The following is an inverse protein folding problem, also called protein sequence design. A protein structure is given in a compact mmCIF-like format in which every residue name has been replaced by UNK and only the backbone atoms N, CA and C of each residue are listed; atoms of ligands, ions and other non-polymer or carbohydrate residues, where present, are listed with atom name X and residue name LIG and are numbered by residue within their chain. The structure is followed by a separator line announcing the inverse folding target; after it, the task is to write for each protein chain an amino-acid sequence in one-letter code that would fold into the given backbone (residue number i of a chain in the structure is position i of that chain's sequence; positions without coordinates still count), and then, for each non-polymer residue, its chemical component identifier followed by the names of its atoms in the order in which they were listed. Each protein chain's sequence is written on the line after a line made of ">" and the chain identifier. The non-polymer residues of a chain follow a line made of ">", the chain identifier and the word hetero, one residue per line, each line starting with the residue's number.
data_IF_873941077964
#
_entry.id   IF_873941077964
#
_cell.length_a   1.000
_cell.length_b   1.000
_cell.length_c   1.000
_cell.angle_alpha   90.00
_cell.angle_beta   90.00
_cell.angle_gamma   90.00
#
_symmetry.space_group_name_H-M   'P 1'
#
loop_
_entity.id
_entity.type
_entity.pdbx_description
1 polymer ?
#
# COMPACT_ATOMS: atom_id res chain seq x y z
N UNK A 1 -30.97 -4.98 25.50
CA UNK A 1 -31.09 -5.55 23.99
C UNK A 1 -30.60 -4.09 23.10
N UNK A 2 -31.35 -2.88 23.49
CA UNK A 2 -31.15 -1.42 23.00
C UNK A 2 -29.51 -1.24 23.16
N UNK A 3 -28.94 -1.14 24.28
CA UNK A 3 -27.78 -1.07 24.52
C UNK A 3 -26.78 -1.64 24.11
N UNK A 4 -26.87 -3.51 23.93
CA UNK A 4 -25.97 -4.30 23.03
C UNK A 4 -26.19 -3.22 21.49
N UNK A 5 -27.37 -3.35 20.90
CA UNK A 5 -27.13 -2.57 19.43
C UNK A 5 -26.41 -1.43 19.29
N UNK A 6 -26.32 -0.42 20.17
CA UNK A 6 -25.53 0.82 20.57
C UNK A 6 -24.20 0.38 20.54
N UNK A 7 -23.79 -0.37 21.42
CA UNK A 7 -22.41 -1.02 21.13
C UNK A 7 -21.96 -1.36 19.90
N UNK A 8 -22.85 -2.39 19.27
CA UNK A 8 -22.35 -2.69 18.43
C UNK A 8 -22.20 -2.07 17.42
N UNK A 9 -23.38 -1.12 17.22
CA UNK A 9 -23.00 0.07 16.37
C UNK A 9 -21.87 0.76 16.57
N UNK A 10 -21.69 1.23 17.31
CA UNK A 10 -20.93 2.25 18.06
C UNK A 10 -19.41 1.05 17.96
N UNK A 11 -18.54 -0.04 17.98
CA UNK A 11 -17.62 -0.69 17.91
C UNK A 11 -17.72 -1.09 15.97
N UNK A 12 -18.92 -0.98 15.21
CA UNK A 12 -18.56 -1.05 14.09
C UNK A 12 -18.11 -0.05 13.01
N UNK A 13 -18.57 1.37 14.10
CA UNK A 13 -18.21 2.42 13.70
C UNK A 13 -16.81 2.58 14.47
N UNK A 14 -16.30 2.77 15.01
CA UNK A 14 -15.01 2.57 15.24
C UNK A 14 -13.75 1.80 14.49
N UNK A 15 -14.93 0.35 14.35
CA UNK A 15 -14.06 -0.46 12.77
C UNK A 15 -14.09 0.14 11.55
N UNK A 16 -14.83 1.20 11.22
CA UNK A 16 -14.49 1.67 10.25
C UNK A 16 -13.57 2.52 10.10
N UNK A 17 -12.48 3.52 10.88
CA UNK A 17 -11.86 4.54 11.36
C UNK A 17 -10.28 3.43 10.76
N UNK A 18 -10.08 2.53 10.65
CA UNK A 18 -9.03 1.62 10.15
C UNK A 18 -8.36 2.03 8.67
N UNK A 19 -9.27 3.13 7.94
CA UNK A 19 -8.97 3.52 6.60
C UNK A 19 -8.14 4.14 6.78
N UNK A 20 -6.86 4.11 6.34
CA UNK A 20 -5.69 4.31 6.00
C UNK A 20 -5.67 6.41 5.79
N UNK A 21 -5.18 6.90 6.88
CA UNK A 21 -5.44 8.20 7.08
C UNK A 21 -4.52 8.71 5.86
N UNK A 22 -4.66 9.44 4.32
CA UNK A 22 -3.58 10.10 3.57
C UNK A 22 -2.35 10.86 4.65
N UNK A 23 -1.10 10.47 4.51
CA UNK A 23 -0.16 11.48 5.34
C UNK A 23 0.94 11.98 4.22
N UNK A 24 0.44 11.95 2.90
CA UNK A 24 1.42 12.59 1.90
C UNK A 24 0.37 12.73 0.43
N UNK A 25 1.19 13.41 -0.04
CA UNK A 25 0.57 13.65 -2.03
C UNK A 25 0.98 12.47 -2.11
N UNK A 26 0.12 11.79 -3.64
CA UNK A 26 0.10 10.73 -4.23
C UNK A 26 -0.36 9.28 -4.50
N UNK A 27 -0.22 8.27 -5.15
CA UNK A 27 -1.34 7.24 -4.94
C UNK A 27 -0.31 5.95 -4.80
N UNK A 28 -1.49 5.31 -4.02
CA UNK A 28 -0.92 4.39 -2.89
C UNK A 28 -2.03 2.88 -3.42
N UNK A 29 -0.92 1.80 -3.33
CA UNK A 29 -2.10 0.49 -3.17
C UNK A 29 -2.87 0.77 -2.26
N UNK A 30 -4.11 0.05 -1.93
CA UNK A 30 -4.77 -0.60 -1.59
C UNK A 30 -4.64 -1.52 -0.41
N UNK A 31 -4.30 -2.00 0.59
CA UNK A 31 -3.31 -3.12 1.62
C UNK A 31 -4.49 -4.35 1.44
N UNK A 32 -4.12 -5.47 0.87
CA UNK A 32 -5.04 -6.55 1.18
C UNK A 32 -6.14 -6.98 0.23
N UNK A 33 -5.61 -5.84 -0.98
CA UNK A 33 -6.48 -6.20 -1.96
C UNK A 33 -6.03 -7.75 -2.59
N UNK A 34 -7.00 -8.56 -2.56
CA UNK A 34 -6.84 -10.13 -3.51
C UNK A 34 -6.31 -9.79 -4.78
N UNK A 35 -6.96 -8.77 -5.54
CA UNK A 35 -6.93 -8.52 -6.89
C UNK A 35 -5.94 -6.62 -7.38
N UNK A 36 -5.43 -7.09 -5.97
CA UNK A 36 -4.15 -5.76 -6.34
C UNK A 36 -4.70 -4.76 -7.51
N UNK A 37 -6.06 -4.30 -8.02
CA UNK A 37 -6.33 -3.31 -8.94
C UNK A 37 -6.78 -2.05 -7.55
N UNK A 38 -7.13 -2.55 -6.53
CA UNK A 38 -7.90 -1.12 -5.81
C UNK A 38 -6.75 -0.36 -5.35
N UNK A 39 -6.65 0.91 -5.53
CA UNK A 39 -6.05 2.06 -5.43
C UNK A 39 -6.54 3.01 -4.67
N UNK A 40 -5.81 4.25 -4.01
CA UNK A 40 -6.57 5.39 -3.58
C UNK A 40 -5.22 6.23 -3.89
N UNK A 41 -5.99 7.69 -4.31
CA UNK A 41 -4.69 8.63 -4.70
C UNK A 41 -5.07 9.69 -3.47
N UNK A 42 -4.05 10.40 -2.60
CA UNK A 42 -3.95 11.25 -1.67
C UNK A 42 -4.28 12.58 -2.20
N UNK A 43 -4.66 13.40 -2.39
CA UNK A 43 -4.41 15.04 -2.40
C UNK A 43 -4.69 16.22 -1.51
N UNK A 44 -4.15 16.70 -1.36
CA UNK A 44 -4.32 17.98 -0.69
C UNK A 44 -5.57 19.26 -0.83
N UNK A 45 -6.09 19.26 0.21
CA UNK A 45 -6.95 20.78 -0.32
C UNK A 45 -6.64 21.97 1.08
N UNK A 46 -6.41 22.90 0.10
CA UNK A 46 -6.48 23.92 1.49
C UNK A 46 -5.01 24.10 2.21
N UNK A 47 -4.35 23.73 1.51
CA UNK A 47 -2.72 23.17 2.55
C UNK A 47 -2.84 22.87 3.48
N UNK A 48 -4.10 22.13 4.35
CA UNK A 48 -4.16 21.56 5.40
C UNK A 48 -4.54 20.16 5.77
N UNK A 49 -5.75 19.72 4.84
CA UNK A 49 -6.09 18.66 4.82
C UNK A 49 -6.07 17.77 3.74
N UNK A 50 -6.21 16.38 3.94
CA UNK A 50 -5.91 15.38 2.47
C UNK A 50 -7.36 14.73 2.40
N UNK A 51 -7.44 14.49 1.28
CA UNK A 51 -8.68 13.73 0.76
C UNK A 51 -8.33 12.60 0.04
N UNK A 52 -8.63 11.11 0.68
CA UNK A 52 -8.62 10.26 0.06
C UNK A 52 -9.93 9.85 -0.79
N UNK A 53 -9.13 9.28 -2.24
CA UNK A 53 -10.12 8.77 -2.95
C UNK A 53 -9.80 7.51 -3.75
N UNK A 54 -10.73 6.81 -3.19
CA UNK A 54 -10.43 5.06 -3.94
C UNK A 54 -11.48 5.23 -5.32
N UNK A 55 -10.38 4.27 -6.13
CA UNK A 55 -10.17 3.94 -7.17
C UNK A 55 -10.00 2.26 -7.65
N UNK A 56 -9.87 1.98 -8.73
CA UNK A 56 -9.46 0.80 -9.32
C UNK A 56 -8.89 0.85 -10.64
N UNK A 57 -7.56 -0.25 -10.74
CA UNK A 57 -7.63 -0.21 -12.11
C UNK A 57 -8.03 -0.62 -13.02
N UNK A 58 -8.34 -0.74 -14.55
CA UNK A 58 -8.67 -1.38 -15.21
C UNK A 58 -8.84 -2.81 -15.18
N UNK A 59 -9.36 -3.44 -16.17
CA UNK A 59 -9.78 -5.23 -16.26
C UNK A 59 -7.99 -5.68 -16.93
N UNK A 60 -7.70 -6.28 -16.16
CA UNK A 60 -6.58 -6.83 -16.16
C UNK A 60 -5.53 -6.73 -16.20
N UNK A 61 -5.58 -5.15 -15.49
CA UNK A 61 -4.49 -4.11 -14.83
C UNK A 61 -4.37 -4.24 -13.15
N UNK A 62 -3.04 -3.90 -12.73
CA UNK A 62 -2.76 -4.09 -11.13
C UNK A 62 -1.82 -2.47 -10.61
N UNK A 63 -2.48 -2.19 -9.96
CA UNK A 63 -1.49 -1.38 -9.68
C UNK A 63 -0.01 -1.74 -8.97
N UNK A 64 0.88 -1.05 -9.80
CA UNK A 64 2.16 -0.92 -9.64
C UNK A 64 2.77 0.63 -8.74
N UNK A 65 3.07 -0.01 -6.87
CA UNK A 65 3.17 0.81 -6.02
C UNK A 65 4.74 1.73 -6.51
N UNK A 66 5.29 1.06 -7.47
CA UNK A 66 6.77 1.56 -7.74
C UNK A 66 6.76 2.78 -9.16
N UNK A 67 5.67 2.74 -9.69
CA UNK A 67 5.50 3.77 -10.83
C UNK A 67 4.19 4.59 -10.30
N UNK A 68 3.46 4.60 -9.08
CA UNK A 68 2.25 4.73 -8.89
C UNK A 68 0.76 4.84 -9.93
N UNK A 69 1.17 3.60 -11.03
CA UNK A 69 0.09 3.45 -12.22
C UNK A 69 -0.53 2.22 -12.04
N UNK A 70 -1.17 2.03 -12.93
CA UNK A 70 -2.12 1.01 -13.49
C UNK A 70 -1.11 0.43 -14.44
N UNK A 71 -0.35 -1.13 -14.27
CA UNK A 71 0.08 -1.37 -15.34
C UNK A 71 -0.53 -3.03 -15.67
N UNK A 72 0.24 -3.65 -16.67
CA UNK A 72 -0.71 -5.18 -16.84
C UNK A 72 -0.03 -6.09 -16.58
N UNK A 73 1.41 -5.89 -16.58
CA UNK A 73 2.87 -6.24 -15.87
C UNK A 73 2.89 -6.35 -14.62
N UNK A 74 2.17 -5.77 -13.85
CA UNK A 74 2.41 -5.52 -12.27
C UNK A 74 2.08 -6.64 -11.64
N UNK A 75 3.51 -7.12 -10.54
CA UNK A 75 3.18 -8.31 -9.65
C UNK A 75 2.76 -7.88 -8.60
N UNK A 76 1.49 -8.31 -7.98
CA UNK A 76 1.23 -8.06 -7.17
C UNK A 76 1.79 -8.54 -5.66
N UNK A 77 2.43 -7.24 -5.04
CA UNK A 77 3.14 -7.45 -3.51
C UNK A 77 2.77 -7.90 -2.14
N UNK A 78 1.57 -7.95 -1.83
CA UNK A 78 0.63 -7.43 -0.81
C UNK A 78 0.54 -8.78 0.05
N UNK A 79 1.45 -9.96 -0.20
CA UNK A 79 1.33 -11.23 0.54
C UNK A 79 3.02 -11.33 0.88
N UNK A 80 3.36 -10.31 -0.26
CA UNK A 80 5.49 -11.09 -0.02
C UNK A 80 5.87 -10.92 1.54
N UNK A 81 5.49 -10.22 2.44
CA UNK A 81 6.05 -10.27 3.93
C UNK A 81 5.35 -11.03 4.66
N UNK A 82 3.92 -12.29 4.11
CA UNK A 82 3.17 -12.97 5.03
C UNK A 82 4.35 -14.10 5.84
N UNK A 83 5.22 -14.70 5.26
CA UNK A 83 6.38 -15.31 5.56
C UNK A 83 7.58 -15.29 5.55
N UNK A 84 7.30 -13.78 5.86
CA UNK A 84 8.85 -13.08 5.83
C UNK A 84 9.58 -12.87 7.44
N UNK A 85 11.07 -12.73 8.30
CA UNK A 85 11.66 -12.27 9.02
C UNK A 85 10.79 -10.82 8.92
N UNK A 86 10.51 -10.13 10.64
CA UNK A 86 10.46 -8.93 10.51
C UNK A 86 11.14 -8.11 9.94
N UNK A 87 11.36 -6.90 9.60
CA UNK A 87 11.92 -6.05 8.89
C UNK A 87 12.66 -6.34 7.71
N UNK A 88 12.39 -7.81 7.13
CA UNK A 88 13.26 -8.09 5.76
C UNK A 88 12.99 -7.32 4.87
N UNK A 89 14.66 -7.13 4.28
CA UNK A 89 14.48 -6.29 2.52
C UNK A 89 14.05 -7.45 1.36
N UNK A 90 13.49 -7.27 0.32
CA UNK A 90 13.56 -8.19 -0.59
C UNK A 90 13.67 -7.46 -2.17
N UNK A 91 13.89 -7.88 -3.20
CA UNK A 91 14.16 -7.10 -4.33
C UNK A 91 12.39 -6.73 -4.86
N UNK A 92 12.42 -5.35 -5.04
CA UNK A 92 11.62 -5.28 -6.09
C UNK A 92 10.83 -5.57 -7.09
N UNK A 93 10.24 -6.72 -7.45
CA UNK A 93 9.37 -7.27 -8.97
C UNK A 93 9.13 -6.34 -9.83
N UNK A 94 8.21 -5.31 -9.33
CA UNK A 94 7.88 -4.09 -10.33
C UNK A 94 9.23 -3.02 -10.30
N UNK A 95 10.19 -3.22 -10.42
CA UNK A 95 11.37 -2.09 -9.93
C UNK A 95 11.88 -2.10 -11.34
N UNK A 96 11.94 -0.40 -12.32
CA UNK A 96 11.87 -0.35 -13.31
C UNK A 96 13.39 -1.17 -14.21
N UNK A 97 14.45 -1.23 -13.66
CA UNK A 97 15.47 -1.80 -13.93
C UNK A 97 15.11 -2.56 -13.38
N UNK A 98 15.09 -3.95 -12.94
CA UNK A 98 15.92 -5.32 -12.42
C UNK A 98 17.38 -5.73 -12.49
N UNK A 99 18.48 -5.01 -13.47
CA UNK A 99 19.67 -5.46 -13.33
C UNK A 99 20.44 -4.70 -12.13
N UNK A 100 19.40 -2.86 -12.16
CA UNK A 100 20.16 -2.42 -11.45
C UNK A 100 19.04 -2.15 -10.64
N UNK A 101 17.82 -2.15 -9.82
CA UNK A 101 16.55 -1.96 -9.00
C UNK A 101 17.22 -0.63 -8.31
N UNK A 102 16.42 0.22 -8.13
CA UNK A 102 16.31 1.73 -7.44
C UNK A 102 15.44 1.56 -5.80
N UNK A 103 14.88 0.27 -6.35
CA UNK A 103 13.69 0.28 -5.12
C UNK A 103 14.14 -1.08 -4.85
N UNK A 104 13.23 -1.41 -3.36
CA UNK A 104 13.29 -2.42 -2.77
C UNK A 104 12.63 -2.50 -2.10
N UNK A 105 11.55 -3.74 -1.74
CA UNK A 105 10.29 -4.09 -0.99
C UNK A 105 10.95 -3.82 0.87
N UNK A 106 10.71 -3.84 1.39
CA UNK A 106 11.07 -3.13 2.92
C UNK A 106 9.26 -4.22 3.71
N UNK A 107 9.65 -5.02 4.51
CA UNK A 107 8.35 -5.12 5.27
C UNK A 107 8.22 -4.64 6.68
N UNK A 108 7.29 -3.86 6.65
CA UNK A 108 6.98 -3.38 8.36
C UNK A 108 6.46 -4.08 9.08
N UNK A 109 6.16 -3.51 10.63
CA UNK A 109 5.58 -4.33 11.11
C UNK A 109 6.14 -5.41 11.71
N UNK A 110 5.58 -6.41 13.13
CA UNK A 110 6.20 -7.40 13.54
C UNK A 110 5.12 -8.30 13.38
N UNK A 111 3.77 -8.37 13.87
CA UNK A 111 2.88 -9.52 14.01
C UNK A 111 2.07 -9.72 12.69
N UNK A 112 1.50 -7.87 12.02
CA UNK A 112 0.91 -7.92 10.81
C UNK A 112 1.77 -7.35 10.23
N UNK A 113 2.91 -7.68 9.31
CA UNK A 113 3.90 -7.83 8.78
C UNK A 113 3.24 -6.93 7.23
N UNK A 114 3.48 -6.18 6.22
CA UNK A 114 3.18 -5.27 5.32
C UNK A 114 4.30 -5.19 4.59
N UNK A 115 4.55 -5.37 2.98
CA UNK A 115 4.93 -4.47 2.01
C UNK A 115 5.14 -3.32 1.93
N UNK A 116 6.12 -2.54 1.85
CA UNK A 116 6.15 -0.90 1.31
C UNK A 116 7.47 -0.76 0.41
N UNK A 117 7.07 0.23 -0.79
CA UNK A 117 8.41 0.47 -2.01
C UNK A 117 9.25 1.56 -0.88
N UNK A 118 10.85 1.33 -0.84
CA UNK A 118 11.65 2.39 -0.60
C UNK A 118 12.70 2.38 -1.47
N UNK A 119 13.54 3.41 -1.65
CA UNK A 119 14.71 4.13 -2.70
C UNK A 119 15.54 2.89 -1.77
N UNK A 120 16.25 2.46 -2.61
CA UNK A 120 17.69 1.83 -2.66
C UNK A 120 18.90 2.78 -1.97
N UNK A 121 19.77 2.96 -0.96
CA UNK A 121 20.14 3.66 -0.68
C UNK A 121 21.53 4.44 -1.84
N UNK A 122 21.43 5.88 -1.57
CA UNK A 122 21.80 6.72 -2.95
C UNK A 122 23.89 6.27 -2.65
N UNK A 123 24.45 5.80 -1.71
CA UNK A 123 25.61 5.90 -1.75
C UNK A 123 25.89 4.09 -2.90
N UNK A 124 25.07 3.37 -3.45
CA UNK A 124 25.20 2.45 -3.79
C UNK A 124 24.49 1.98 -5.25
N UNK A 125 23.79 2.75 -5.03
CA UNK A 125 22.60 2.98 -6.68
C UNK A 125 21.65 2.40 -6.93
N UNK A 126 22.33 1.10 -6.70
CA UNK A 126 21.45 -0.37 -7.23
C UNK A 126 20.86 -1.20 -5.40
N UNK A 127 20.11 -1.95 -5.38
CA UNK A 127 19.56 -3.07 -5.18
C UNK A 127 18.49 -3.99 -5.52
#
# INVERSE_FOLDING_TARGET
>A
MKFLLVLLAYLAIIRMSLATNCVAVGSFRQSKDPTCQKYFTCNVILDIYFIKTDLSCGTFMKFNPTTQQCDYTSVCIDSFCDNQPPLQKLPDPNALNQTCRHTYIQCKGITNQYPTIEQCPLASGCC
#
